data_IF_717014842903
#
_entry.id   IF_717014842903
#
_cell.length_a   1.000
_cell.length_b   1.000
_cell.length_c   1.000
_cell.angle_alpha   90.00
_cell.angle_beta   90.00
_cell.angle_gamma   90.00
#
_symmetry.space_group_name_H-M   'P 1'
#
loop_
_entity.id
_entity.type
_entity.pdbx_description
1 polymer ?
#
# COMPACT_ATOMS: atom_id res chain seq x y z
N UNK A 1 4.06 -18.28 -16.38
CA UNK A 1 4.34 -18.53 -14.83
C UNK A 1 3.00 -18.57 -14.48
N UNK A 2 2.86 -18.84 -13.27
CA UNK A 2 1.44 -19.13 -12.77
C UNK A 2 0.85 -17.73 -12.51
N UNK A 3 -0.57 -17.28 -12.65
CA UNK A 3 -1.02 -16.08 -12.07
C UNK A 3 -1.33 -16.07 -10.34
N UNK A 4 -1.36 -17.35 -9.90
CA UNK A 4 -1.65 -17.28 -8.80
C UNK A 4 -0.64 -17.43 -7.56
N UNK A 5 0.81 -17.53 -8.91
CA UNK A 5 2.17 -17.39 -7.48
C UNK A 5 2.23 -15.61 -7.35
N UNK A 6 1.49 -14.41 -8.21
CA UNK A 6 1.31 -13.21 -7.88
C UNK A 6 0.62 -12.66 -7.87
N UNK A 7 0.77 -10.94 -7.07
CA UNK A 7 -0.21 -10.65 -6.78
C UNK A 7 0.35 -8.90 -7.26
N UNK A 8 -0.57 -8.22 -7.11
CA UNK A 8 -0.61 -6.92 -8.42
C UNK A 8 -1.50 -6.03 -7.92
N UNK A 9 -0.82 -5.25 -7.05
CA UNK A 9 -1.82 -4.01 -6.57
C UNK A 9 -1.42 -2.76 -7.48
N UNK A 10 -2.80 -1.72 -7.69
CA UNK A 10 -2.71 -0.72 -8.58
C UNK A 10 -2.83 0.42 -7.17
N UNK A 11 -2.20 1.22 -7.68
CA UNK A 11 -2.37 2.75 -6.99
C UNK A 11 -3.27 3.32 -7.74
N UNK A 12 -4.56 3.62 -7.04
CA UNK A 12 -5.78 4.53 -8.08
C UNK A 12 -5.83 5.80 -6.87
N UNK A 13 -6.42 6.45 -8.24
CA UNK A 13 -6.92 7.74 -7.46
C UNK A 13 -7.72 8.66 -7.42
N UNK A 14 -8.71 7.49 -7.90
CA UNK A 14 -10.56 7.56 -7.67
C UNK A 14 -10.92 6.41 -7.80
N UNK A 15 -12.83 6.35 -7.50
CA UNK A 15 -13.10 5.30 -7.61
C UNK A 15 -13.34 4.46 -9.24
N UNK A 16 -13.33 5.42 -9.99
CA UNK A 16 -13.49 5.13 -11.30
C UNK A 16 -11.94 3.55 -11.91
N UNK A 17 -10.60 4.70 -11.36
CA UNK A 17 -9.36 4.04 -11.37
C UNK A 17 -9.44 2.55 -10.48
N UNK A 18 -10.15 2.48 -9.50
CA UNK A 18 -10.60 0.98 -8.68
C UNK A 18 -11.20 0.21 -9.52
N UNK A 19 -12.18 0.59 -9.95
CA UNK A 19 -12.79 -0.29 -11.20
C UNK A 19 -11.94 -0.91 -12.31
N UNK A 20 -11.16 0.29 -13.37
CA UNK A 20 -10.33 -0.14 -13.78
C UNK A 20 -9.31 -1.08 -13.37
N UNK A 21 -8.99 -1.14 -12.39
CA UNK A 21 -8.10 -1.64 -11.76
C UNK A 21 -8.77 -3.03 -11.81
N UNK A 22 -9.98 -3.30 -10.97
CA UNK A 22 -10.54 -4.46 -10.97
C UNK A 22 -11.02 -5.40 -12.27
N UNK A 23 -11.08 -4.34 -13.31
CA UNK A 23 -11.14 -4.88 -15.01
C UNK A 23 -10.27 -5.49 -15.36
N UNK A 24 -9.03 -4.32 -14.74
CA UNK A 24 -7.75 -5.12 -15.35
C UNK A 24 -7.07 -6.70 -14.97
N UNK A 25 -7.87 -7.39 -14.26
CA UNK A 25 -7.20 -8.38 -13.33
C UNK A 25 -6.67 -8.07 -11.82
N UNK A 26 -6.45 -7.07 -11.34
CA UNK A 26 -5.78 -6.72 -10.34
C UNK A 26 -6.19 -7.22 -8.74
N UNK A 27 -5.35 -7.74 -8.23
CA UNK A 27 -5.65 -8.52 -6.45
C UNK A 27 -6.46 -7.45 -5.80
N UNK A 28 -5.32 -6.38 -5.90
CA UNK A 28 -5.82 -5.50 -4.77
C UNK A 28 -5.53 -3.71 -5.34
N UNK A 29 -6.32 -3.10 -4.71
CA UNK A 29 -6.19 -1.57 -4.80
C UNK A 29 -5.59 -0.65 -3.45
N UNK A 30 -4.44 0.04 -4.08
CA UNK A 30 -4.74 1.00 -3.12
C UNK A 30 -5.12 2.23 -3.02
N UNK A 31 -6.02 2.63 -2.77
CA UNK A 31 -6.58 4.34 -3.23
C UNK A 31 -6.23 5.20 -2.61
N UNK A 32 -5.54 6.30 -2.84
CA UNK A 32 -5.03 7.41 -2.85
C UNK A 32 -5.51 8.56 -3.33
N UNK A 33 -5.62 9.69 -2.38
CA UNK A 33 -5.67 11.33 -3.01
C UNK A 33 -4.30 11.70 -3.15
N UNK A 34 -4.61 13.39 -3.30
CA UNK A 34 -3.38 13.91 -3.60
C UNK A 34 -2.19 13.12 -4.33
N UNK A 35 -2.16 12.58 -5.15
CA UNK A 35 -1.25 12.07 -6.02
C UNK A 35 -0.18 12.81 -6.46
N UNK A 36 0.02 14.38 -6.83
CA UNK A 36 1.03 15.20 -6.61
C UNK A 36 2.45 15.08 -5.32
N UNK A 37 1.26 15.48 -4.12
CA UNK A 37 1.99 15.11 -3.35
C UNK A 37 2.83 13.56 -2.94
N UNK A 38 2.52 12.57 -3.68
CA UNK A 38 2.74 11.18 -3.58
C UNK A 38 1.98 10.45 -2.68
N UNK A 39 0.29 10.71 -2.80
CA UNK A 39 -0.80 9.94 -2.38
C UNK A 39 -0.55 10.25 -0.64
N UNK A 40 -2.22 10.62 -0.54
CA UNK A 40 -2.38 11.43 1.33
C UNK A 40 -4.16 10.45 1.56
N UNK A 41 -4.67 10.42 2.48
CA UNK A 41 -5.99 9.82 2.66
C UNK A 41 -6.98 10.32 1.94
N UNK A 42 -7.75 9.36 1.17
CA UNK A 42 -8.83 9.68 0.06
C UNK A 42 -10.17 10.33 1.31
N UNK A 43 -10.78 10.95 0.68
CA UNK A 43 -12.31 11.27 1.35
C UNK A 43 -13.24 9.80 1.59
N UNK A 44 -13.89 9.92 3.21
CA UNK A 44 -14.89 9.25 3.03
C UNK A 44 -15.50 8.46 2.19
N UNK A 45 -16.09 9.52 1.37
CA UNK A 45 -17.58 9.38 0.21
C UNK A 45 -16.44 8.54 -0.88
N UNK A 46 -15.35 8.59 -0.63
CA UNK A 46 -14.28 8.02 -1.70
C UNK A 46 -14.05 6.44 -1.43
N UNK A 47 -13.54 6.31 -0.23
CA UNK A 47 -13.65 5.01 0.52
C UNK A 47 -15.01 3.91 0.17
N UNK A 48 -16.00 4.63 0.74
CA UNK A 48 -17.25 4.11 0.95
C UNK A 48 -17.46 3.40 -0.57
N UNK A 49 -17.59 4.26 -1.12
CA UNK A 49 -18.20 4.08 -2.99
C UNK A 49 -17.03 3.12 -3.68
N UNK A 50 -15.87 3.17 -3.50
CA UNK A 50 -14.70 1.79 -3.47
C UNK A 50 -15.59 0.91 -3.12
N UNK A 51 -15.44 0.86 -1.37
CA UNK A 51 -15.66 -0.39 -0.48
C UNK A 51 -16.88 -1.41 -1.12
N UNK A 52 -17.94 -0.23 -1.57
CA UNK A 52 -19.34 -0.57 -2.42
C UNK A 52 -19.21 -1.32 -4.06
N UNK A 53 -18.30 -0.94 -4.68
CA UNK A 53 -18.12 -1.16 -5.76
C UNK A 53 -16.99 -2.07 -6.52
N UNK A 54 -16.17 -2.64 -5.79
CA UNK A 54 -15.39 -3.54 -5.44
C UNK A 54 -16.02 -4.72 -4.74
N UNK A 55 -15.62 -5.82 -5.82
CA UNK A 55 -16.47 -7.26 -5.59
C UNK A 55 -15.26 -8.13 -5.37
N UNK A 56 -13.98 -8.11 -6.17
CA UNK A 56 -13.12 -9.41 -6.46
C UNK A 56 -12.13 -8.89 -6.77
N UNK A 57 -11.85 -7.67 -6.13
CA UNK A 57 -10.28 -6.64 -5.49
C UNK A 57 -10.44 -6.52 -4.74
N UNK A 58 -9.23 -6.62 -3.63
CA UNK A 58 -9.00 -5.88 -2.44
C UNK A 58 -8.93 -4.53 -1.94
N UNK A 59 -9.46 -3.67 -1.43
CA UNK A 59 -9.25 -2.51 -1.00
C UNK A 59 -8.79 -2.43 0.02
N UNK A 60 -7.21 -1.66 -0.31
CA UNK A 60 -6.52 -1.13 0.68
C UNK A 60 -6.53 0.58 0.43
N UNK A 61 -6.07 1.38 1.58
CA UNK A 61 -6.20 2.71 1.83
C UNK A 61 -5.20 3.86 2.16
N UNK A 62 -4.07 4.38 2.01
CA UNK A 62 -3.58 5.11 2.35
C UNK A 62 -3.89 5.78 2.97
N UNK A 63 -2.88 5.38 4.66
CA UNK A 63 -3.52 6.62 5.64
C UNK A 63 -2.31 7.18 6.01
N UNK A 64 -2.46 8.77 5.46
CA UNK A 64 -1.02 9.68 5.25
C UNK A 64 -1.65 10.80 5.31
N UNK A 65 -1.52 11.93 6.18
CA UNK A 65 -2.53 12.66 6.73
C UNK A 65 -2.17 13.95 5.51
N UNK A 66 -0.84 14.32 5.28
CA UNK A 66 -0.28 15.29 4.04
C UNK A 66 0.90 14.74 3.58
N UNK A 67 1.00 15.61 2.26
CA UNK A 67 2.52 15.40 1.62
C UNK A 67 3.48 15.44 2.52
N UNK A 68 4.77 15.88 1.77
CA UNK A 68 6.12 15.92 2.18
C UNK A 68 6.77 14.25 3.18
N UNK A 69 7.27 14.76 4.54
CA UNK A 69 7.44 13.89 4.99
C UNK A 69 6.69 12.99 5.64
N UNK A 70 7.94 11.98 6.93
CA UNK A 70 7.04 11.04 7.73
C UNK A 70 6.96 11.17 9.16
N UNK A 71 7.75 11.92 9.47
CA UNK A 71 7.46 12.65 10.94
C UNK A 71 6.38 13.43 11.15
N UNK A 72 5.17 12.67 11.98
CA UNK A 72 4.06 13.23 12.86
C UNK A 72 3.91 13.91 13.69
N UNK A 73 3.21 14.88 14.33
CA UNK A 73 2.81 15.17 15.22
C UNK A 73 2.09 14.85 16.10
N UNK A 74 1.78 14.85 17.39
CA UNK A 74 0.90 13.85 18.22
C UNK A 74 -0.95 13.84 17.26
N UNK A 75 -1.09 15.14 17.40
CA UNK A 75 -2.69 15.29 16.50
C UNK A 75 -2.82 15.05 14.89
N UNK A 76 -1.42 14.46 14.37
CA UNK A 76 -1.56 14.17 12.93
C UNK A 76 -1.93 12.31 13.23
N UNK A 77 -1.08 11.83 14.71
CA UNK A 77 -1.29 11.09 14.73
C UNK A 77 -2.54 10.49 15.18
N UNK A 78 -3.02 11.28 15.94
CA UNK A 78 -4.53 11.01 16.11
C UNK A 78 -5.84 11.16 14.99
N UNK A 79 -5.51 11.93 14.14
CA UNK A 79 -6.08 11.70 12.47
C UNK A 79 -6.38 10.59 12.06
N UNK A 80 -4.54 9.99 12.07
CA UNK A 80 -4.36 8.83 11.42
C UNK A 80 -5.27 7.49 11.80
N UNK A 81 -5.27 7.61 13.30
CA UNK A 81 -6.11 6.50 13.91
C UNK A 81 -7.57 6.57 13.90
N UNK A 82 -8.18 8.28 13.57
CA UNK A 82 -9.54 8.29 13.56
C UNK A 82 -9.99 7.49 11.96
N UNK A 83 -8.86 7.75 10.78
CA UNK A 83 -9.55 7.30 9.08
C UNK A 83 -9.24 5.76 9.24
N UNK A 84 -8.38 5.15 10.24
CA UNK A 84 -7.89 3.72 10.27
C UNK A 84 -9.19 3.18 10.96
N UNK A 85 -9.70 3.64 11.74
CA UNK A 85 -10.75 2.96 12.30
C UNK A 85 -12.64 3.07 11.94
N UNK A 86 -12.60 4.60 11.06
CA UNK A 86 -13.37 4.77 10.16
C UNK A 86 -13.41 3.72 8.63
N UNK A 87 -11.67 3.27 8.38
CA UNK A 87 -11.75 2.47 7.68
C UNK A 87 -12.16 0.62 8.10
N UNK A 88 -12.06 0.43 9.40
CA UNK A 88 -12.43 -0.22 9.71
C UNK A 88 -14.03 -0.87 9.59
N UNK A 89 -14.50 0.51 10.04
CA UNK A 89 -16.02 0.54 10.23
C UNK A 89 -16.65 0.48 8.86
N UNK A 90 -16.09 0.67 7.60
CA UNK A 90 -16.73 0.54 5.71
C UNK A 90 -16.06 -0.91 5.35
N UNK A 91 -15.32 -1.62 5.97
CA UNK A 91 -15.23 -3.09 5.90
C UNK A 91 -13.82 -3.02 5.02
N UNK A 92 -12.95 -2.10 4.64
CA UNK A 92 -12.01 -1.87 4.13
C UNK A 92 -11.15 -3.25 4.42
N UNK A 93 -10.10 -3.76 3.55
CA UNK A 93 -9.24 -5.10 3.43
C UNK A 93 -7.94 -4.69 4.20
N UNK A 94 -7.74 -3.35 3.75
CA UNK A 94 -5.83 -3.28 4.37
C UNK A 94 -6.19 -1.70 4.62
N UNK A 95 -4.85 -1.43 5.51
CA UNK A 95 -4.76 0.26 5.28
C UNK A 95 -2.80 0.35 5.08
N UNK A 96 -2.12 1.09 4.17
CA UNK A 96 -0.71 1.71 4.28
C UNK A 96 -0.50 2.72 4.83
N UNK A 97 0.43 2.39 5.75
CA UNK A 97 0.83 3.52 6.40
C UNK A 97 2.61 3.24 6.82
N UNK A 98 3.11 4.30 7.41
CA UNK A 98 4.24 4.19 7.76
C UNK A 98 5.20 5.86 8.44
N UNK A 99 5.63 5.78 9.72
CA UNK A 99 6.00 6.71 10.25
C UNK A 99 7.31 6.89 10.58
N UNK A 100 7.89 7.48 10.40
CA UNK A 100 9.73 8.05 11.04
C UNK A 100 10.31 9.18 11.91
N UNK A 101 11.16 8.52 12.47
CA UNK A 101 12.18 9.55 13.53
C UNK A 101 12.44 10.57 12.82
N UNK A 102 13.11 11.14 13.45
CA UNK A 102 14.07 13.07 13.09
C UNK A 102 15.05 12.53 12.13
N UNK A 103 15.72 11.27 13.39
CA UNK A 103 17.00 10.31 12.28
C UNK A 103 16.34 9.44 11.00
N UNK A 104 15.29 9.85 10.93
CA UNK A 104 15.05 8.74 9.19
C UNK A 104 14.53 7.19 9.94
N UNK A 105 14.82 6.57 11.19
CA UNK A 105 14.24 5.30 11.91
C UNK A 105 12.82 5.19 11.76
N UNK A 106 12.39 3.76 11.82
CA UNK A 106 11.07 3.35 12.20
C UNK A 106 10.59 3.96 13.38
N UNK A 107 9.61 4.98 13.46
CA UNK A 107 9.18 4.95 14.45
C UNK A 107 8.14 4.08 15.24
N UNK A 108 8.70 3.06 16.15
CA UNK A 108 8.14 2.08 17.07
C UNK A 108 6.95 2.30 17.32
N UNK A 109 6.99 3.48 18.31
CA UNK A 109 5.85 3.68 19.05
C UNK A 109 4.40 4.09 18.68
N UNK A 110 4.81 5.45 17.39
CA UNK A 110 3.60 5.75 16.53
C UNK A 110 2.73 4.40 15.15
N UNK A 111 3.94 4.20 15.16
CA UNK A 111 3.35 2.59 13.96
C UNK A 111 3.24 1.43 15.24
N UNK A 112 3.36 1.46 15.88
CA UNK A 112 2.49 0.11 16.49
C UNK A 112 1.07 0.60 17.06
N UNK A 113 0.98 1.96 17.47
CA UNK A 113 -0.28 3.11 17.88
C UNK A 113 -1.05 2.49 16.53
N UNK A 114 -0.37 2.69 16.08
CA UNK A 114 -1.56 2.66 13.99
C UNK A 114 -2.06 0.94 13.66
N UNK A 115 -1.05 0.19 14.25
CA UNK A 115 -1.01 -1.06 13.67
C UNK A 115 -2.17 -1.59 14.82
N UNK A 116 -2.30 -1.33 15.87
CA UNK A 116 -2.96 -2.07 16.81
C UNK A 116 -4.64 -1.75 16.45
N UNK A 117 -4.89 -0.28 15.56
CA UNK A 117 -6.06 0.49 15.85
C UNK A 117 -6.34 -0.72 14.22
N UNK A 118 -5.78 -0.56 13.57
CA UNK A 118 -6.00 -1.55 12.10
C UNK A 118 -6.21 -3.16 12.64
N UNK A 119 -5.56 -3.83 13.21
CA UNK A 119 -5.53 -4.98 13.79
C UNK A 119 -6.84 -5.54 14.99
N UNK A 120 -7.39 -4.42 15.40
CA UNK A 120 -8.63 -4.66 16.23
C UNK A 120 -7.81 -4.80 18.13
N UNK A 121 -6.76 -4.53 18.08
CA UNK A 121 -5.82 -4.73 19.93
C UNK A 121 -6.46 -3.60 20.41
N UNK A 122 -7.86 -3.95 20.88
CA UNK A 122 -8.65 -2.50 21.71
C UNK A 122 -7.95 -3.00 22.94
N UNK A 123 -7.33 -2.10 24.05
CA UNK A 123 -7.13 -2.18 25.18
C UNK A 123 -8.49 -2.63 26.29
N UNK A 124 -9.27 -3.25 27.17
CA UNK A 124 -9.73 -3.35 27.61
C UNK A 124 -10.59 -2.67 28.13
N UNK A 125 -10.52 -1.39 28.35
CA UNK A 125 -11.23 -0.29 28.27
C UNK A 125 -12.34 0.24 27.23
N UNK A 126 -11.75 0.18 26.06
CA UNK A 126 -12.50 0.79 24.76
C UNK A 126 -12.96 -0.56 24.63
N UNK A 127 -13.22 -2.04 24.78
CA UNK A 127 -14.19 -2.82 24.28
C UNK A 127 -15.85 -2.73 24.66
N UNK A 128 -15.95 -1.99 26.17
CA UNK A 128 -17.37 -1.58 26.38
C UNK A 128 -17.80 -0.48 25.86
N UNK A 129 -16.98 0.55 25.21
CA UNK A 129 -17.93 1.33 24.57
C UNK A 129 -18.59 1.12 23.02
N UNK A 130 -17.92 0.13 22.36
CA UNK A 130 -18.28 -0.48 21.38
C UNK A 130 -19.00 -1.32 21.15
N UNK A 131 -19.88 -2.06 22.13
CA UNK A 131 -20.67 -2.96 22.05
C UNK A 131 -21.63 -3.61 21.15
N UNK A 132 -22.07 -2.84 20.12
CA UNK A 132 -22.71 -2.33 18.89
C UNK A 132 -22.06 -2.68 17.96
N UNK A 133 -20.85 -2.82 17.37
CA UNK A 133 -19.92 -2.85 16.36
C UNK A 133 -20.70 -3.96 15.22
N UNK A 134 -20.57 -3.58 14.11
CA UNK A 134 -21.28 -4.64 13.38
C UNK A 134 -19.86 -6.11 13.47
N UNK A 135 -19.67 -7.29 13.20
CA UNK A 135 -18.77 -8.26 13.38
C UNK A 135 -17.78 -7.90 12.26
N UNK A 136 -18.41 -7.18 11.18
CA UNK A 136 -17.54 -7.20 10.08
C UNK A 136 -16.01 -6.06 10.25
N UNK A 137 -16.44 -5.39 11.58
CA UNK A 137 -15.81 -3.91 12.13
C UNK A 137 -14.81 -4.88 12.78
N UNK A 138 -15.07 -5.98 12.90
CA UNK A 138 -14.27 -6.95 13.82
C UNK A 138 -13.01 -7.76 13.41
N UNK A 139 -12.80 -7.99 11.48
CA UNK A 139 -11.72 -8.71 11.07
C UNK A 139 -10.30 -7.04 11.22
N UNK A 140 -9.20 -8.49 11.46
CA UNK A 140 -8.15 -7.48 11.45
C UNK A 140 -7.76 -7.17 10.11
N UNK A 141 -7.57 -5.80 9.69
CA UNK A 141 -7.19 -4.90 8.84
C UNK A 141 -5.67 -5.67 7.95
N UNK A 142 -5.27 -5.55 6.69
CA UNK A 142 -4.01 -5.83 6.50
C UNK A 142 -2.89 -4.79 6.51
N UNK A 143 -2.08 -4.71 6.99
CA UNK A 143 -0.90 -3.50 7.07
C UNK A 143 0.30 -3.82 6.57
N UNK A 144 0.14 -2.47 5.29
CA UNK A 144 1.44 -2.20 4.62
C UNK A 144 2.06 -1.05 4.82
N UNK A 145 3.68 -1.50 5.08
CA UNK A 145 4.57 -0.23 5.60
C UNK A 145 4.69 0.48 4.19
N UNK A 146 4.33 1.45 3.85
CA UNK A 146 4.71 2.75 2.50
C UNK A 146 5.89 2.67 2.24
N UNK A 147 6.13 3.36 1.34
CA UNK A 147 7.47 4.10 1.01
C UNK A 147 8.11 5.10 2.23
N UNK A 148 7.50 5.28 3.05
CA UNK A 148 8.49 5.90 4.18
C UNK A 148 9.62 4.89 3.88
N UNK A 149 9.62 3.76 3.46
CA UNK A 149 10.78 2.43 3.52
C UNK A 149 11.88 3.13 2.73
N UNK A 150 11.72 3.75 1.74
CA UNK A 150 13.07 4.51 0.97
C UNK A 150 13.16 5.52 1.57
N UNK A 151 12.78 5.86 2.40
CA UNK A 151 13.34 7.16 3.28
C UNK A 151 14.01 6.67 4.45
N UNK A 152 14.19 5.54 5.08
CA UNK A 152 14.91 5.55 5.79
C UNK A 152 16.45 4.81 6.16
N UNK A 153 17.05 5.68 7.19
CA UNK A 153 18.96 6.01 7.01
C UNK A 153 19.42 4.74 6.74
N UNK A 154 18.79 3.50 7.27
CA UNK A 154 19.27 2.34 7.47
C UNK A 154 17.93 1.18 7.17
N UNK A 155 18.00 1.16 5.73
CA UNK A 155 16.90 -0.05 4.73
C UNK A 155 16.87 -1.47 5.75
N UNK A 156 18.42 -1.94 6.18
CA UNK A 156 18.71 -3.23 6.61
C UNK A 156 17.61 -3.34 8.25
N UNK A 157 18.24 -2.49 9.36
CA UNK A 157 17.25 -2.13 10.23
C UNK A 157 16.02 -1.76 10.67
N UNK A 158 15.51 -0.98 9.38
CA UNK A 158 14.26 -0.45 8.94
C UNK A 158 13.43 -2.17 8.81
N UNK A 159 13.94 -2.89 8.16
CA UNK A 159 13.46 -4.45 7.32
C UNK A 159 12.86 -4.89 8.78
N UNK A 160 14.19 -5.37 9.91
CA UNK A 160 13.78 -5.77 10.94
C UNK A 160 12.32 -5.38 11.94
N UNK A 161 13.16 -3.85 12.13
CA UNK A 161 11.71 -3.19 12.70
C UNK A 161 10.39 -3.33 12.27
N UNK A 162 9.87 -3.07 10.99
CA UNK A 162 8.76 -3.33 10.30
C UNK A 162 8.23 -5.20 11.19
N UNK A 163 9.35 -6.07 10.64
CA UNK A 163 9.29 -6.95 10.95
C UNK A 163 8.49 -7.02 12.22
N UNK A 164 9.04 -6.78 13.34
CA UNK A 164 9.00 -7.02 15.00
C UNK A 164 7.59 -6.28 14.80
N UNK A 165 7.37 -5.16 14.31
CA UNK A 165 5.83 -4.28 14.58
C UNK A 165 4.48 -5.37 14.05
N UNK A 166 4.63 -6.44 13.00
CA UNK A 166 3.89 -7.33 12.33
C UNK A 166 3.51 -6.72 11.39
N UNK A 167 3.72 -6.33 10.35
CA UNK A 167 3.07 -5.48 9.52
C UNK A 167 2.83 -6.65 8.32
N UNK A 168 1.70 -6.88 7.56
CA UNK A 168 1.46 -7.54 6.46
C UNK A 168 2.90 -7.74 5.21
N UNK A 169 3.27 -6.62 4.58
CA UNK A 169 3.82 -6.16 3.52
C UNK A 169 4.97 -4.50 3.82
N UNK A 170 5.96 -4.72 3.02
CA UNK A 170 6.43 -3.57 2.86
C UNK A 170 6.69 -3.32 1.64
N UNK A 171 6.04 -2.10 1.41
CA UNK A 171 6.22 -0.95 0.09
C UNK A 171 7.64 -0.20 -0.50
N UNK A 172 8.46 -0.89 -1.07
CA UNK A 172 9.52 -0.21 -1.36
C UNK A 172 10.18 -0.07 -2.89
N UNK A 173 10.93 0.99 -3.20
CA UNK A 173 11.33 1.01 -4.81
C UNK A 173 13.07 0.58 -4.74
N UNK A 174 13.36 0.35 -3.40
CA UNK A 174 14.84 -0.52 -3.13
C UNK A 174 15.42 1.25 -3.05
N UNK A 175 14.85 1.89 -1.85
CA UNK A 175 15.11 3.29 -1.63
C UNK A 175 16.14 4.63 -2.69
N UNK A 176 15.59 3.66 -4.15
CA UNK A 176 15.57 4.43 -5.63
C UNK A 176 14.61 5.13 -5.92
N UNK A 177 14.44 6.12 -7.03
CA UNK A 177 13.48 6.43 -7.86
C UNK A 177 12.30 5.55 -8.21
N UNK A 178 13.07 4.66 -9.11
CA UNK A 178 11.73 3.41 -9.41
C UNK A 178 12.17 1.99 -9.17
N UNK A 179 11.78 1.05 -8.60
CA UNK A 179 11.66 0.11 -8.59
C UNK A 179 13.51 -1.17 -9.75
N UNK A 180 12.96 -0.64 -10.61
CA UNK A 180 14.21 -0.99 -11.70
C UNK A 180 15.39 -0.53 -11.19
N UNK A 181 15.75 0.67 -10.68
CA UNK A 181 17.54 1.61 -10.16
C UNK A 181 17.64 0.68 -8.77
N UNK A 182 16.50 -0.33 -8.37
CA UNK A 182 16.39 -0.49 -6.74
C UNK A 182 16.94 -2.08 -6.58
N UNK A 183 17.31 -2.84 -7.77
CA UNK A 183 17.40 -4.35 -7.94
C UNK A 183 18.06 -4.61 -6.77
N UNK A 184 19.29 -4.19 -6.66
CA UNK A 184 20.17 -4.56 -5.69
C UNK A 184 19.88 -4.51 -4.31
N UNK A 185 18.95 -3.17 -3.87
CA UNK A 185 18.05 -3.75 -2.70
C UNK A 185 16.96 -4.54 -2.47
N UNK A 186 16.61 -4.51 -3.36
CA UNK A 186 15.15 -4.75 -3.27
C UNK A 186 15.73 -6.88 -3.51
N UNK A 187 16.53 -7.25 -4.18
CA UNK A 187 17.37 -8.42 -4.02
C UNK A 187 17.72 -8.79 -2.70
N UNK A 188 18.52 -8.12 -2.18
CA UNK A 188 18.91 -8.22 -0.43
C UNK A 188 17.83 -8.54 0.71
N UNK A 189 16.70 -7.96 0.09
CA UNK A 189 15.40 -7.97 1.04
C UNK A 189 14.69 -9.26 0.68
N UNK A 190 14.66 -9.18 -0.21
CA UNK A 190 13.50 -10.13 -0.70
C UNK A 190 14.00 -12.06 -0.06
N UNK A 191 15.71 -11.84 -0.64
CA UNK A 191 16.62 -12.90 0.01
C UNK A 191 16.77 -13.07 1.72
N UNK A 192 16.58 -11.87 2.43
CA UNK A 192 16.67 -11.97 3.74
C UNK A 192 15.49 -12.35 4.27
N UNK A 193 13.80 -12.26 3.73
CA UNK A 193 12.85 -12.40 4.14
C UNK A 193 12.64 -14.23 3.81
N UNK A 194 13.03 -14.68 2.69
CA UNK A 194 13.16 -16.04 2.46
C UNK A 194 13.79 -16.53 3.03
N UNK A 195 15.11 -16.27 3.47
CA UNK A 195 15.90 -17.02 4.35
C UNK A 195 14.81 -17.20 5.82
N UNK A 196 14.31 -16.12 6.11
CA UNK A 196 13.21 -16.17 7.52
C UNK A 196 12.36 -17.14 7.27
N UNK A 197 11.63 -16.58 6.33
CA UNK A 197 10.69 -17.89 6.47
C UNK A 197 10.93 -19.98 5.94
N UNK A 198 12.21 -19.64 5.57
CA UNK A 198 12.64 -21.35 5.51
C UNK A 198 13.00 -21.53 6.79
N UNK A 199 13.46 -20.93 8.06
CA UNK A 199 13.85 -20.95 9.01
C UNK A 199 12.32 -21.60 9.99
N UNK A 200 11.56 -20.42 9.95
CA UNK A 200 10.66 -20.62 10.47
C UNK A 200 9.43 -21.73 10.12
N UNK A 201 10.01 -22.06 8.93
CA UNK A 201 9.30 -23.65 8.70
C UNK A 201 10.24 -25.05 8.97
N UNK A 202 11.35 -25.15 8.94
CA UNK A 202 12.10 -25.47 10.10
C UNK A 202 12.18 -25.88 11.34
N UNK A 203 12.00 -25.02 12.06
CA UNK A 203 11.64 -24.88 13.64
C UNK A 203 9.96 -25.81 13.46
N UNK A 204 9.19 -25.11 12.76
CA UNK A 204 7.81 -25.61 13.09
C UNK A 204 7.92 -27.33 12.93
N UNK A 205 8.56 -28.05 11.78
CA UNK A 205 8.85 -28.86 11.75
C UNK A 205 9.32 -29.85 12.63
N UNK A 206 10.07 -29.13 13.51
CA UNK A 206 10.56 -29.66 14.94
C UNK A 206 9.61 -29.33 16.13
N UNK A 207 8.53 -28.35 16.20
CA UNK A 207 8.10 -27.98 16.80
C UNK A 207 6.69 -27.95 16.63
N UNK A 208 5.79 -28.70 16.83
CA UNK A 208 4.28 -28.34 16.25
C UNK A 208 3.26 -27.20 17.27
N UNK A 209 4.01 -27.11 18.44
CA UNK A 209 3.52 -25.65 19.10
C UNK A 209 3.40 -24.50 18.94
N UNK A 210 5.04 -24.29 17.91
CA UNK A 210 4.76 -22.79 17.65
C UNK A 210 3.68 -22.39 16.55
N UNK A 211 3.34 -21.16 16.93
CA UNK A 211 2.10 -20.68 15.78
C UNK A 211 3.32 -20.09 14.73
N UNK A 212 2.77 -20.01 13.44
CA UNK A 212 3.30 -19.48 12.49
C UNK A 212 3.24 -18.07 12.60
N UNK A 213 4.86 -17.76 12.49
CA UNK A 213 5.35 -15.87 12.58
C UNK A 213 4.35 -15.78 11.13
N UNK A 214 3.66 -14.78 10.78
CA UNK A 214 2.84 -14.63 9.17
C UNK A 214 4.21 -14.13 8.40
N UNK A 215 4.76 -14.27 7.79
CA UNK A 215 6.04 -14.00 6.78
C UNK A 215 5.38 -12.72 6.41
N UNK A 216 6.48 -11.45 6.60
CA UNK A 216 6.19 -10.33 5.74
C UNK A 216 6.37 -10.45 3.89
N UNK A 217 5.62 -9.89 3.47
CA UNK A 217 5.86 -9.87 2.01
C UNK A 217 6.49 -8.37 1.23
N UNK A 218 7.33 -9.00 0.30
CA UNK A 218 7.76 -7.66 -0.44
C UNK A 218 7.18 -7.17 -1.50
N UNK A 219 6.81 -6.26 -1.60
CA UNK A 219 5.87 -5.24 -2.77
C UNK A 219 6.86 -4.30 -3.33
N UNK A 220 7.08 -4.91 -4.20
CA UNK A 220 8.06 -4.14 -5.51
C UNK A 220 7.85 -2.75 -5.90
N UNK A 221 7.39 -1.22 -6.24
CA UNK A 221 6.90 -0.18 -6.51
C UNK A 221 7.49 0.81 -7.15
N UNK A 222 6.71 1.53 -7.68
CA UNK A 222 7.38 3.02 -8.32
C UNK A 222 7.97 2.63 -9.51
N UNK A 223 7.24 2.97 -10.60
CA UNK A 223 7.82 2.94 -11.84
C UNK A 223 7.48 1.91 -12.56
N UNK A 224 6.73 0.89 -11.98
CA UNK A 224 6.94 -0.95 -12.57
C UNK A 224 5.88 -0.79 -13.43
N UNK A 225 6.22 -1.35 -14.73
CA UNK A 225 5.49 -1.29 -15.93
C UNK A 225 5.40 -3.09 -16.84
N UNK A 226 4.48 -2.45 -17.64
CA UNK A 226 5.00 -3.02 -18.97
C UNK A 226 6.25 -3.51 -19.31
N UNK A 227 6.67 -2.79 -19.18
CA UNK A 227 8.16 -2.76 -19.84
C UNK A 227 9.41 -3.25 -19.11
N UNK A 228 9.46 -3.04 -17.69
CA UNK A 228 10.31 -3.26 -16.82
C UNK A 228 10.01 -4.79 -16.02
N UNK A 229 8.95 -4.73 -15.88
CA UNK A 229 8.36 -5.89 -14.50
C UNK A 229 8.88 -7.41 -14.75
N UNK A 230 9.00 -7.81 -15.79
CA UNK A 230 9.68 -8.64 -16.10
C UNK A 230 11.30 -8.52 -15.87
N UNK A 231 11.92 -7.60 -15.88
CA UNK A 231 13.31 -7.53 -15.56
C UNK A 231 13.16 -7.70 -13.88
N UNK A 232 12.64 -7.05 -13.19
CA UNK A 232 12.31 -6.72 -11.91
C UNK A 232 12.32 -8.27 -11.42
N UNK A 233 11.21 -8.73 -11.72
CA UNK A 233 11.22 -10.62 -11.30
C UNK A 233 12.43 -11.31 -11.99
N UNK A 234 13.03 -11.54 -12.65
CA UNK A 234 14.11 -12.17 -13.25
C UNK A 234 15.44 -11.52 -12.64
N UNK A 235 15.40 -10.32 -12.03
CA UNK A 235 16.25 -10.20 -11.00
C UNK A 235 16.24 -10.57 -9.41
N UNK A 236 15.29 -10.44 -9.28
CA UNK A 236 14.75 -10.89 -7.75
C UNK A 236 14.04 -11.73 -7.37
N UNK A 237 13.13 -12.04 -7.97
CA UNK A 237 12.28 -13.43 -7.68
C UNK A 237 10.74 -12.64 -6.72
N UNK A 238 10.76 -11.27 -6.96
CA UNK A 238 9.41 -10.78 -6.03
C UNK A 238 8.09 -11.35 -6.92
N UNK A 239 7.06 -11.70 -5.64
CA UNK A 239 5.97 -11.94 -6.04
C UNK A 239 4.85 -10.92 -6.14
N UNK A 240 5.24 -10.14 -5.30
CA UNK A 240 4.06 -9.15 -5.41
C UNK A 240 4.59 -7.66 -6.16
N UNK A 241 3.63 -6.84 -6.59
CA UNK A 241 3.93 -5.90 -7.27
C UNK A 241 2.77 -4.69 -7.60
N UNK A 242 3.40 -3.50 -7.21
CA UNK A 242 2.94 -1.76 -7.05
C UNK A 242 2.89 -1.08 -8.22
N UNK A 243 2.10 -0.61 -8.88
CA UNK A 243 2.02 0.05 -9.81
C UNK A 243 0.98 0.99 -10.42
N UNK A 244 0.53 1.83 -10.76
CA UNK A 244 -0.45 2.83 -11.45
C UNK A 244 -1.06 2.30 -12.71
N UNK A 245 -0.59 2.15 -13.48
CA UNK A 245 -1.01 2.21 -15.00
C UNK A 245 -1.97 3.00 -15.63
N UNK A 246 -1.33 4.50 -15.32
CA UNK A 246 -2.32 5.52 -15.73
C UNK A 246 -2.00 6.07 -16.92
N UNK A 247 -3.55 6.34 -17.34
CA UNK A 247 -3.11 7.57 -18.86
C UNK A 247 -4.06 8.50 -18.37
N UNK A 248 -3.43 9.47 -19.32
CA UNK A 248 -4.34 10.89 -19.58
C UNK A 248 -5.52 10.51 -20.39
N UNK A 249 -6.61 11.38 -19.46
CA UNK A 249 -7.88 11.66 -19.87
C UNK A 249 -7.87 12.65 -20.55
N UNK A 250 -8.39 13.66 -21.67
CA UNK A 250 -8.69 15.11 -21.79
C UNK A 250 -9.88 15.37 -20.75
N UNK A 251 -9.88 16.54 -20.15
CA UNK A 251 -11.26 17.09 -19.68
C UNK A 251 -12.67 17.11 -20.78
N UNK A 252 -13.66 16.71 -20.34
CA UNK A 252 -15.19 17.15 -21.04
C UNK A 252 -15.57 18.68 -21.13
N UNK A 253 -14.71 19.43 -20.32
CA UNK A 253 -14.90 20.88 -19.88
C UNK A 253 -14.75 21.38 -21.62
N UNK A 254 -15.85 22.46 -21.94
CA UNK A 254 -15.45 22.89 -22.78
C UNK A 254 -15.36 24.51 -23.15
N UNK A 255 -15.47 25.37 -21.72
CA UNK A 255 -14.60 26.00 -21.62
C UNK A 255 -13.82 26.61 -20.38
N UNK A 256 -12.56 26.74 -21.03
CA UNK A 256 -11.27 27.09 -19.79
C UNK A 256 -10.67 28.21 -19.68
N UNK A 257 -10.33 28.90 -18.38
CA UNK A 257 -9.42 29.90 -18.51
C UNK A 257 -8.36 29.62 -18.04
N UNK A 258 -7.12 29.48 -18.64
CA UNK A 258 -5.88 29.55 -18.96
C UNK A 258 -5.18 30.46 -18.16
N UNK A 259 -5.58 31.58 -17.60
CA UNK A 259 -5.17 32.92 -16.90
C UNK A 259 -5.39 31.90 -14.88
N UNK A 260 -6.05 31.14 -14.72
CA UNK A 260 -6.45 31.16 -13.50
C UNK A 260 -6.00 29.60 -12.85
N UNK A 261 -5.44 29.35 -12.17
CA UNK A 261 -4.98 28.47 -11.78
C UNK A 261 -5.77 27.77 -10.23
N UNK A 262 -5.83 27.08 -10.32
CA UNK A 262 -6.55 26.13 -9.01
C UNK A 262 -5.74 25.47 -7.86
N UNK A 263 -4.64 25.32 -8.53
CA UNK A 263 -3.42 24.37 -7.54
C UNK A 263 -1.81 25.13 -8.00
N UNK A 264 -1.22 24.39 -7.95
CA UNK A 264 0.05 25.32 -8.39
C UNK A 264 0.31 25.74 -9.44
N UNK A 265 1.25 26.23 -10.25
CA UNK A 265 1.30 26.61 -11.35
C UNK A 265 2.28 25.71 -12.15
N UNK A 266 1.68 24.98 -13.57
CA UNK A 266 2.26 24.21 -13.94
C UNK A 266 1.52 23.01 -14.05
N UNK A 267 0.53 22.42 -13.07
CA UNK A 267 0.10 21.32 -12.75
C UNK A 267 -0.90 21.30 -14.00
N UNK A 268 -0.88 20.29 -14.81
CA UNK A 268 -2.18 20.09 -16.00
C UNK A 268 -3.60 19.88 -15.37
N UNK A 269 -4.35 21.24 -15.54
CA UNK A 269 -5.87 21.05 -14.90
C UNK A 269 -6.46 20.60 -16.19
N UNK A 270 -6.21 20.34 -17.38
CA UNK A 270 -6.87 19.82 -18.76
C UNK A 270 -7.25 18.43 -18.61
N UNK A 271 -6.23 17.59 -18.25
CA UNK A 271 -6.28 16.16 -18.15
C UNK A 271 -6.31 15.60 -16.71
N UNK A 272 -7.01 14.60 -16.49
CA UNK A 272 -7.20 13.39 -15.25
C UNK A 272 -6.38 12.38 -16.14
N UNK A 273 -4.93 12.07 -14.96
CA UNK A 273 -4.90 11.01 -14.96
C UNK A 273 -5.72 9.72 -13.91
N UNK A 274 -5.93 8.99 -14.92
CA UNK A 274 -6.90 7.54 -14.58
C UNK A 274 -6.32 6.56 -14.87
N UNK A 275 -6.18 5.30 -14.06
CA UNK A 275 -6.08 3.97 -14.19
C UNK A 275 -6.59 3.72 -15.64
N UNK A 276 -5.64 2.74 -16.27
CA UNK A 276 -6.38 2.03 -17.46
C UNK A 276 -6.35 0.46 -17.50
N UNK A 277 -7.41 -0.01 -17.24
CA UNK A 277 -7.34 -1.70 -17.08
C UNK A 277 -6.98 -2.47 -18.15
N UNK A 278 -7.07 -1.85 -19.95
CA UNK A 278 -6.08 -2.48 -20.31
C UNK A 278 -4.09 -2.41 -20.22
N UNK A 279 -3.85 -1.44 -19.64
CA UNK A 279 -2.69 -1.35 -19.19
C UNK A 279 -2.21 -2.30 -17.94
N UNK A 280 -3.12 -1.97 -17.17
CA UNK A 280 -2.65 -3.50 -15.89
C UNK A 280 -3.05 -4.87 -16.61
N UNK A 281 -4.01 -4.78 -16.98
CA UNK A 281 -3.36 -6.41 -17.71
C UNK A 281 -2.18 -6.57 -18.74
N UNK A 282 -2.09 -5.82 -19.55
CA UNK A 282 -0.88 -6.02 -20.30
C UNK A 282 0.42 -6.03 -19.60
N UNK A 283 0.29 -5.27 -18.13
CA UNK A 283 1.61 -5.38 -17.27
C UNK A 283 1.48 -6.40 -16.59
N UNK A 284 0.30 -7.40 -16.13
CA UNK A 284 0.13 -8.62 -15.53
C UNK A 284 0.35 -10.08 -16.52
N UNK A 285 0.07 -9.61 -17.82
CA UNK A 285 0.22 -10.71 -18.72
C UNK A 285 1.65 -10.62 -19.31
N UNK A 286 2.81 -9.58 -19.00
CA UNK A 286 4.40 -10.15 -19.08
C UNK A 286 5.19 -11.32 -17.77
N UNK A 287 3.95 -10.71 -16.90
CA UNK A 287 4.56 -12.46 -16.12
C UNK A 287 3.94 -13.93 -16.00
N UNK A 288 2.70 -13.20 -16.17
CA UNK A 288 1.75 -14.99 -16.25
C UNK A 288 0.52 -14.32 -16.80
N UNK A 289 -0.14 -15.46 -17.37
CA UNK A 289 -1.09 -15.39 -18.46
C UNK A 289 -2.24 -15.16 -17.68
N UNK A 290 -3.34 -14.56 -17.73
CA UNK A 290 -4.36 -14.04 -17.01
C UNK A 290 -5.20 -15.47 -17.31
#
# INVERSE_FOLDING_TARGET
MNRKDFKFEICANSVESCLAAQEGGADRVELCAGIPEGGTTPSYGEIKMARKLLTTTKLHVIIRPRGGDFLYTPLELERMEEDIRMCRQLGVDGVVIGCLTEEGEVDMEANRRLINAAKGCINATESLAHAHEDIQALRPMSVTFHRAFDRTANPMKALDDIIALGCDRILTSGQQPKAIDGIGLLDKIEEKIKNMNDLDDKIRNTDRKKTKTRAIQLLAGSGVNEDNIREIFDATGIHEYHFSARVNVPSRMKHYNHEVYMGAKGVDEANSLVTSAERVKNTIEKLCRL
#
